data_IF_290581150163
#
_entry.id   IF_290581150163
#
_cell.length_a   1.000
_cell.length_b   1.000
_cell.length_c   1.000
_cell.angle_alpha   90.00
_cell.angle_beta   90.00
_cell.angle_gamma   90.00
#
_symmetry.space_group_name_H-M   'P 1'
#
loop_
_entity.id
_entity.type
_entity.pdbx_description
1 polymer ?
#
# COMPACT_ATOMS: atom_id res chain seq x y z
N UNK A 1 -0.55 -17.60 -26.16
CA UNK A 1 -1.29 -17.44 -24.99
C UNK A 1 -0.77 -18.73 -23.96
N UNK A 2 0.14 -18.33 -23.16
CA UNK A 2 0.91 -19.05 -21.62
C UNK A 2 -0.69 -20.13 -21.33
N UNK A 3 -0.34 -21.61 -21.88
CA UNK A 3 -0.66 -22.46 -20.72
C UNK A 3 -0.47 -22.92 -19.84
N UNK A 4 -1.01 -22.21 -18.89
CA UNK A 4 -0.51 -22.75 -17.13
C UNK A 4 -0.45 -23.97 -16.70
N UNK A 5 -1.37 -24.13 -17.43
CA UNK A 5 -1.44 -26.19 -17.33
C UNK A 5 -0.73 -26.86 -17.37
N UNK A 6 -0.18 -26.73 -18.52
CA UNK A 6 1.22 -27.43 -19.19
C UNK A 6 2.33 -27.42 -17.75
N UNK A 7 2.54 -26.90 -16.95
CA UNK A 7 3.25 -26.83 -15.79
C UNK A 7 2.90 -27.59 -14.55
N UNK A 8 1.57 -27.41 -14.56
CA UNK A 8 0.90 -27.47 -13.12
C UNK A 8 0.82 -26.20 -11.92
N UNK A 9 1.81 -24.87 -12.75
CA UNK A 9 1.21 -23.98 -12.48
C UNK A 9 0.14 -23.18 -12.41
N UNK A 10 -0.58 -22.50 -11.38
CA UNK A 10 -1.90 -21.97 -11.15
C UNK A 10 -1.48 -20.27 -11.12
N UNK A 11 -1.30 -19.31 -12.06
CA UNK A 11 -1.26 -17.83 -11.98
C UNK A 11 -2.99 -17.55 -11.65
N UNK A 12 -2.74 -16.62 -10.73
CA UNK A 12 -3.95 -16.02 -10.52
C UNK A 12 -4.82 -15.05 -11.45
N UNK A 13 -5.40 -14.69 -12.35
CA UNK A 13 -6.06 -14.06 -13.54
C UNK A 13 -6.04 -12.78 -13.26
N UNK A 14 -5.59 -11.85 -13.73
CA UNK A 14 -6.03 -10.24 -13.16
C UNK A 14 -7.79 -10.91 -13.68
N UNK A 15 -8.77 -9.63 -12.55
CA UNK A 15 -10.01 -10.61 -12.96
C UNK A 15 -10.62 -9.38 -14.05
N UNK A 16 -11.26 -9.98 -14.76
CA UNK A 16 -12.58 -9.52 -15.99
C UNK A 16 -12.54 -8.11 -15.69
N UNK A 17 -13.11 -7.59 -14.88
CA UNK A 17 -12.93 -5.98 -14.95
C UNK A 17 -11.85 -5.54 -15.57
N UNK A 18 -10.31 -5.95 -15.12
CA UNK A 18 -9.31 -5.00 -15.42
C UNK A 18 -9.13 -5.35 -16.88
N UNK A 19 -9.62 -6.30 -17.68
CA UNK A 19 -9.04 -6.76 -18.83
C UNK A 19 -10.18 -6.54 -20.10
N UNK A 20 -11.52 -6.21 -19.33
CA UNK A 20 -12.41 -5.71 -20.65
C UNK A 20 -11.87 -4.00 -20.90
N UNK A 21 -12.03 -4.32 -22.59
CA UNK A 21 -12.02 -2.62 -22.61
C UNK A 21 -12.71 -1.33 -22.90
N UNK A 22 -13.96 -2.12 -22.38
CA UNK A 22 -14.99 -1.15 -22.42
C UNK A 22 -15.29 -0.55 -20.78
N UNK A 23 -14.38 -0.79 -19.19
CA UNK A 23 -14.04 -0.10 -18.00
C UNK A 23 -13.41 0.92 -18.09
N UNK A 24 -13.91 1.48 -17.35
CA UNK A 24 -13.54 2.94 -16.96
C UNK A 24 -11.97 2.75 -16.04
N UNK A 25 -11.30 3.41 -17.10
CA UNK A 25 -10.11 3.70 -16.27
C UNK A 25 -9.76 4.90 -15.10
N UNK A 26 -9.64 4.62 -14.01
CA UNK A 26 -9.29 5.94 -12.42
C UNK A 26 -8.53 6.53 -13.14
N UNK A 27 -8.51 7.78 -13.27
CA UNK A 27 -7.71 8.81 -13.25
C UNK A 27 -7.02 9.28 -11.96
N UNK A 28 -7.88 9.58 -11.27
CA UNK A 28 -7.88 10.45 -9.90
C UNK A 28 -9.03 9.84 -9.11
N UNK A 29 -9.06 9.02 -8.07
CA UNK A 29 -10.39 8.86 -7.07
C UNK A 29 -9.73 9.26 -6.09
N UNK A 30 -11.21 9.37 -5.44
CA UNK A 30 -11.38 9.76 -4.33
C UNK A 30 -10.95 9.90 -2.82
N UNK A 31 -10.03 8.96 -2.94
CA UNK A 31 -8.94 8.12 -2.03
C UNK A 31 -7.84 8.83 -1.64
N UNK A 32 -7.45 9.38 -3.27
CA UNK A 32 -6.11 10.27 -3.41
C UNK A 32 -6.77 11.78 -2.67
N UNK A 33 -7.61 12.12 -3.13
CA UNK A 33 -8.05 13.31 -2.48
C UNK A 33 -8.04 13.25 -0.36
N UNK A 34 -8.58 12.28 0.07
CA UNK A 34 -8.76 12.16 1.24
C UNK A 34 -6.69 12.03 2.05
N UNK A 35 -6.51 11.39 0.90
CA UNK A 35 -4.70 10.74 1.45
C UNK A 35 -3.89 12.21 1.20
N UNK A 36 -4.11 12.86 0.28
CA UNK A 36 -3.68 14.32 0.57
C UNK A 36 -4.06 15.88 1.43
N UNK A 37 -5.05 15.33 2.07
CA UNK A 37 -6.01 16.10 2.98
C UNK A 37 -5.31 15.38 4.32
N UNK A 38 -4.83 14.19 4.48
CA UNK A 38 -4.32 14.13 5.56
C UNK A 38 -3.24 14.00 5.54
N UNK A 39 -2.38 13.63 4.72
CA UNK A 39 -0.91 14.16 4.26
C UNK A 39 -0.62 15.87 4.46
N UNK A 40 -1.48 16.69 4.27
CA UNK A 40 -1.37 18.24 4.89
C UNK A 40 -1.52 18.77 5.98
N UNK A 41 -2.56 17.86 6.72
CA UNK A 41 -2.69 18.06 7.83
C UNK A 41 -2.04 17.49 8.84
N UNK A 42 -1.55 16.50 8.70
CA UNK A 42 -0.28 16.25 9.38
C UNK A 42 1.17 17.36 9.08
N UNK A 43 1.51 17.67 8.34
CA UNK A 43 2.30 19.06 7.99
C UNK A 43 1.52 20.25 8.60
N UNK A 44 0.76 20.17 8.93
CA UNK A 44 0.14 21.29 9.76
C UNK A 44 -0.34 22.67 8.53
N UNK A 45 -0.52 22.26 7.09
CA UNK A 45 -0.75 22.98 6.06
C UNK A 45 -2.20 23.42 6.13
N UNK A 46 -3.26 22.60 6.50
CA UNK A 46 -4.25 22.85 6.77
C UNK A 46 -5.07 22.15 8.03
N UNK A 47 -6.18 23.14 8.97
CA UNK A 47 -6.45 22.41 9.92
C UNK A 47 -7.67 21.45 9.65
N UNK A 48 -7.30 19.97 9.84
CA UNK A 48 -8.59 18.82 9.40
C UNK A 48 -7.66 17.82 10.11
N UNK A 49 -8.34 17.16 10.45
CA UNK A 49 -8.47 15.49 11.36
C UNK A 49 -7.78 14.89 10.11
N UNK A 50 -6.11 14.13 10.26
CA UNK A 50 -5.71 13.91 9.82
C UNK A 50 -6.14 12.47 10.06
N UNK A 51 -5.76 12.14 10.79
CA UNK A 51 -6.72 10.31 10.86
C UNK A 51 -8.24 9.99 10.61
N UNK A 52 -9.21 11.09 10.61
CA UNK A 52 -10.31 10.85 10.28
C UNK A 52 -9.75 10.97 8.21
N UNK A 53 -9.07 11.40 7.67
CA UNK A 53 -8.67 11.59 6.45
C UNK A 53 -8.37 10.88 5.85
N UNK A 54 -6.98 10.23 6.64
CA UNK A 54 -6.74 8.79 6.05
C UNK A 54 -7.50 7.39 6.05
N UNK A 55 -8.39 7.01 7.35
CA UNK A 55 -9.12 6.40 7.39
C UNK A 55 -9.89 6.57 6.28
N UNK A 56 -10.22 7.75 5.93
CA UNK A 56 -11.69 7.90 4.30
C UNK A 56 -10.93 7.44 3.57
N UNK A 57 -9.61 7.73 3.12
CA UNK A 57 -9.44 7.14 1.72
C UNK A 57 -9.56 5.67 1.74
N UNK A 58 -8.96 5.21 3.06
CA UNK A 58 -9.16 3.55 2.81
C UNK A 58 -10.48 3.21 2.56
N UNK A 59 -11.48 3.73 3.27
CA UNK A 59 -12.62 3.39 3.53
C UNK A 59 -13.23 3.71 1.63
N UNK A 60 -13.09 4.39 1.23
CA UNK A 60 -13.37 5.62 0.01
C UNK A 60 -12.57 4.37 -1.39
N UNK A 61 -11.09 3.26 -0.93
CA UNK A 61 -10.25 2.54 -1.86
C UNK A 61 -11.49 1.22 -1.83
N UNK A 62 -12.01 1.16 -0.62
CA UNK A 62 -12.57 -0.29 -0.11
C UNK A 62 -13.80 -0.38 -0.78
N UNK A 63 -14.73 0.86 -0.58
CA UNK A 63 -16.08 1.28 -1.43
C UNK A 63 -15.86 0.79 -2.61
N UNK A 64 -14.67 1.52 -3.64
CA UNK A 64 -14.84 1.52 -4.74
C UNK A 64 -14.17 0.21 -5.71
N UNK A 65 -13.83 -0.77 -4.54
CA UNK A 65 -13.46 -2.19 -5.06
C UNK A 65 -14.66 -3.42 -4.85
N UNK A 66 -15.73 -2.77 -4.44
CA UNK A 66 -17.04 -3.34 -3.71
C UNK A 66 -16.72 -4.15 -2.46
N UNK A 67 -15.50 -4.12 -1.50
CA UNK A 67 -15.09 -4.44 -0.13
C UNK A 67 -15.22 -3.66 0.88
N UNK A 68 -16.41 -3.02 0.99
CA UNK A 68 -16.66 -1.87 1.98
C UNK A 68 -16.36 -2.31 3.63
N UNK A 69 -17.33 -3.91 3.59
CA UNK A 69 -17.39 -4.76 4.66
C UNK A 69 -16.01 -4.94 5.73
N UNK A 70 -14.51 -4.74 4.55
CA UNK A 70 -13.42 -5.04 5.00
C UNK A 70 -12.61 -3.83 5.59
N UNK A 71 -13.51 -2.77 5.29
CA UNK A 71 -12.58 -1.64 5.43
C UNK A 71 -12.09 -1.53 6.97
N UNK A 72 -12.57 -1.56 7.54
CA UNK A 72 -12.77 -1.61 9.46
C UNK A 72 -11.84 -2.31 10.26
N UNK A 73 -12.17 -3.92 9.73
CA UNK A 73 -11.32 -4.56 9.84
C UNK A 73 -9.28 -4.19 9.35
N UNK A 74 -9.57 -4.19 8.15
CA UNK A 74 -8.36 -3.75 7.81
C UNK A 74 -7.57 -1.99 8.69
N UNK A 75 -8.24 -1.12 8.29
CA UNK A 75 -8.12 -0.04 9.42
C UNK A 75 -7.39 -0.23 10.83
N UNK A 76 -8.07 -1.21 11.92
CA UNK A 76 -7.70 -1.55 13.03
C UNK A 76 -7.04 -2.38 13.12
N UNK A 77 -6.43 -3.61 11.78
CA UNK A 77 -5.18 -3.94 11.94
C UNK A 77 -4.00 -3.98 13.00
N UNK A 78 -3.51 -4.57 13.94
CA UNK A 78 -2.80 -4.16 14.46
C UNK A 78 -1.19 -5.47 13.98
N UNK A 79 -1.39 -5.88 12.87
CA UNK A 79 -0.54 -6.33 12.05
C UNK A 79 0.74 -5.86 11.12
N UNK A 80 2.03 -5.70 11.66
CA UNK A 80 3.06 -5.08 11.04
C UNK A 80 3.37 -5.92 9.50
N UNK A 81 3.76 -5.26 8.28
CA UNK A 81 4.45 -5.77 7.14
C UNK A 81 5.84 -6.51 7.44
N UNK A 82 6.29 -7.10 6.47
CA UNK A 82 7.63 -7.08 6.49
C UNK A 82 8.45 -6.45 6.86
N UNK A 83 8.28 -5.12 6.24
CA UNK A 83 9.17 -4.04 6.67
C UNK A 83 9.56 -2.90 7.72
N UNK A 84 8.30 -3.48 8.32
CA UNK A 84 7.76 -3.17 9.95
C UNK A 84 6.66 -1.48 9.77
N UNK A 85 5.89 -1.56 8.29
CA UNK A 85 4.73 -0.72 8.42
C UNK A 85 3.58 -1.20 8.70
N UNK A 86 2.65 -0.62 9.31
CA UNK A 86 1.75 -1.00 9.58
C UNK A 86 0.65 -0.10 9.12
N UNK A 87 -1.05 -0.09 8.40
CA UNK A 87 -1.64 0.16 8.02
C UNK A 87 -2.50 1.00 9.06
N UNK A 88 -2.42 1.22 10.41
CA UNK A 88 -3.07 2.02 11.38
C UNK A 88 -2.43 2.95 11.45
N UNK A 89 -3.77 3.86 11.75
CA UNK A 89 -2.72 5.41 11.90
C UNK A 89 -1.60 5.88 13.21
N UNK A 90 -2.19 5.37 14.11
CA UNK A 90 -1.77 5.24 15.75
C UNK A 90 -0.08 4.89 15.54
N UNK A 91 0.41 3.65 14.41
CA UNK A 91 1.29 2.88 13.87
C UNK A 91 2.35 3.93 13.31
N UNK A 92 1.80 5.24 12.63
CA UNK A 92 2.73 5.91 11.59
C UNK A 92 3.77 6.28 12.59
N UNK A 93 4.62 5.66 12.75
CA UNK A 93 6.03 5.99 13.40
C UNK A 93 7.29 6.18 12.40
N UNK A 94 7.65 7.18 12.55
CA UNK A 94 8.85 7.34 10.98
C UNK A 94 9.95 5.78 11.04
N UNK A 95 9.23 5.00 9.76
CA UNK A 95 10.04 4.14 9.84
C UNK A 95 11.12 3.95 10.47
N UNK A 96 11.66 3.02 11.40
CA UNK A 96 13.49 3.17 11.63
C UNK A 96 14.62 2.54 9.98
N UNK A 97 15.71 2.79 10.54
CA UNK A 97 16.56 2.76 8.97
C UNK A 97 16.23 1.18 9.16
N UNK A 98 16.65 0.72 7.55
CA UNK A 98 16.56 -0.81 7.81
C UNK A 98 17.74 -1.62 7.29
N UNK A 99 17.97 -2.55 7.59
CA UNK A 99 19.11 -3.25 7.64
C UNK A 99 18.66 -4.22 7.06
N UNK A 100 19.37 -4.27 5.65
CA UNK A 100 19.96 -5.84 5.26
C UNK A 100 20.61 -6.33 4.61
N UNK A 101 21.03 -7.59 4.35
CA UNK A 101 22.26 -8.17 3.40
C UNK A 101 22.19 -7.64 2.01
N UNK A 102 23.15 -7.06 1.34
CA UNK A 102 23.41 -7.18 0.29
C UNK A 102 24.80 -7.26 -0.29
N UNK A 103 24.65 -7.84 -1.65
CA UNK A 103 25.51 -8.70 -2.56
C UNK A 103 26.72 -7.43 -3.03
N UNK A 104 27.76 -7.35 -2.83
CA UNK A 104 28.52 -6.37 -3.48
C UNK A 104 29.06 -6.84 -4.46
N UNK A 105 28.63 -6.13 -5.58
CA UNK A 105 29.59 -6.70 -6.96
C UNK A 105 30.75 -6.52 -7.37
N UNK A 106 31.51 -5.48 -6.32
CA UNK A 106 32.79 -5.15 -6.86
C UNK A 106 33.73 -5.82 -5.60
N UNK A 107 33.42 -6.66 -4.46
CA UNK A 107 34.35 -7.04 -3.82
C UNK A 107 33.65 -8.52 -3.62
N UNK A 108 32.18 -8.82 -4.33
CA UNK A 108 32.45 -10.20 -4.12
C UNK A 108 31.57 -11.01 -2.96
N UNK A 109 31.35 -10.04 -2.13
CA UNK A 109 31.01 -10.31 -0.31
C UNK A 109 29.62 -10.00 -0.33
N UNK A 110 28.97 -10.39 0.80
CA UNK A 110 27.72 -10.09 1.35
C UNK A 110 27.94 -9.27 2.03
N UNK A 111 27.43 -7.91 2.34
CA UNK A 111 27.46 -6.62 3.14
C UNK A 111 26.67 -6.02 3.51
N UNK A 112 26.48 -6.12 5.08
CA UNK A 112 24.96 -4.97 5.91
C UNK A 112 25.12 -4.38 5.25
N UNK A 113 24.33 -3.39 4.53
CA UNK A 113 23.23 -2.62 4.37
C UNK A 113 22.47 -1.24 5.19
N UNK A 114 22.68 -0.48 5.43
CA UNK A 114 21.53 0.54 5.93
C UNK A 114 21.13 1.22 4.84
N UNK A 115 19.64 1.22 5.11
CA UNK A 115 18.64 2.15 4.11
C UNK A 115 18.13 3.12 4.66
N UNK A 116 18.80 3.91 4.96
CA UNK A 116 17.92 5.42 5.74
C UNK A 116 16.65 5.62 5.26
N UNK A 117 15.67 5.85 6.16
CA UNK A 117 14.29 6.53 5.67
C UNK A 117 15.02 8.04 4.97
N UNK A 118 14.31 8.63 3.96
CA UNK A 118 14.93 10.00 3.93
C UNK A 118 13.64 11.18 4.36
#
# INVERSE_FOLDING_TARGET
MYNSSAYGITYAPLQERYRNGSEYRVFFGPWETYFLMAEAAVRGWISADAEAAYNNGIKASFDYLGMSSLADAYINSENYNRVGTSVKFSHTAEPADYETEAFNPVTGAVEKVTYKYP
#
